data_IF_452673461459
#
_entry.id   IF_452673461459
#
_cell.length_a   1.000
_cell.length_b   1.000
_cell.length_c   1.000
_cell.angle_alpha   90.00
_cell.angle_beta   90.00
_cell.angle_gamma   90.00
#
_symmetry.space_group_name_H-M   'P 1'
#
loop_
_entity.id
_entity.type
_entity.pdbx_description
1 polymer ?
#
# COMPACT_ATOMS: atom_id res chain seq x y z
N UNK A 1 -14.85 -4.70 -9.23
CA UNK A 1 -13.56 -4.15 -9.65
C UNK A 1 -12.98 -4.50 -8.13
N UNK A 2 -11.76 -5.06 -8.13
CA UNK A 2 -10.99 -5.27 -6.41
C UNK A 2 -10.50 -3.68 -6.22
N UNK A 3 -10.89 -3.51 -5.18
CA UNK A 3 -10.56 -2.18 -4.17
C UNK A 3 -8.92 -2.45 -4.46
N UNK A 4 -8.11 -1.48 -4.51
CA UNK A 4 -7.00 -1.43 -4.34
C UNK A 4 -6.49 -1.48 -3.07
N UNK A 5 -7.03 -1.76 -2.08
CA UNK A 5 -6.65 -2.13 -0.52
C UNK A 5 -6.73 -3.77 -0.59
N UNK A 6 -7.60 -4.40 -1.40
CA UNK A 6 -7.37 -5.44 -1.99
C UNK A 6 -6.42 -5.99 -2.50
N UNK A 7 -6.04 -5.38 -3.71
CA UNK A 7 -4.71 -5.24 -4.35
C UNK A 7 -3.52 -5.13 -3.38
N UNK A 8 -3.62 -4.18 -2.84
CA UNK A 8 -2.51 -4.15 -1.54
C UNK A 8 -1.86 -5.60 -1.10
N UNK A 9 -3.15 -6.00 -0.21
CA UNK A 9 -2.98 -7.38 -0.07
C UNK A 9 -2.85 -8.29 -0.30
N UNK A 10 -3.19 -8.24 -1.17
CA UNK A 10 -2.51 -8.99 -2.51
C UNK A 10 -1.11 -9.44 -2.65
N UNK A 11 -0.64 -8.11 -3.63
CA UNK A 11 0.52 -7.99 -3.66
C UNK A 11 1.86 -8.28 -1.98
N UNK A 12 1.21 -7.41 -1.09
CA UNK A 12 2.11 -8.00 0.27
C UNK A 12 1.75 -9.49 0.18
N UNK A 13 0.66 -10.14 0.32
CA UNK A 13 0.82 -11.99 0.34
C UNK A 13 1.87 -12.43 -0.59
N UNK A 14 1.56 -11.80 -2.03
CA UNK A 14 2.59 -12.29 -2.85
C UNK A 14 4.14 -12.16 -2.87
N UNK A 15 4.56 -10.94 -2.06
CA UNK A 15 5.77 -10.60 -1.59
C UNK A 15 6.33 -11.09 -0.45
N UNK A 16 5.39 -11.60 0.33
CA UNK A 16 5.90 -12.45 2.11
C UNK A 16 6.35 -13.89 1.12
N UNK A 17 5.07 -14.08 0.13
CA UNK A 17 5.46 -15.97 0.05
C UNK A 17 6.84 -16.18 -1.03
N UNK A 18 6.91 -15.21 -1.86
CA UNK A 18 8.34 -15.00 -2.66
C UNK A 18 9.64 -15.01 -1.42
N UNK A 19 9.18 -14.09 -0.71
CA UNK A 19 10.10 -13.47 0.15
C UNK A 19 10.84 -14.82 1.04
N UNK A 20 9.85 -15.72 1.36
CA UNK A 20 10.17 -16.89 2.35
C UNK A 20 10.43 -17.86 1.39
N UNK A 21 10.12 -17.53 -0.38
CA UNK A 21 10.90 -18.96 -0.74
C UNK A 21 12.18 -18.48 -1.41
N UNK A 22 12.90 -16.82 -1.46
CA UNK A 22 14.13 -16.46 -1.25
C UNK A 22 14.79 -17.01 -0.17
N UNK A 23 14.36 -17.01 0.76
CA UNK A 23 15.35 -16.94 1.87
C UNK A 23 15.43 -18.47 2.35
N UNK A 24 14.62 -19.22 2.00
CA UNK A 24 14.86 -20.73 2.18
C UNK A 24 15.93 -20.65 0.91
N UNK A 25 15.89 -20.15 -0.60
CA UNK A 25 16.83 -20.52 -1.38
C UNK A 25 18.36 -20.05 -0.97
N UNK A 26 18.62 -18.80 -0.14
CA UNK A 26 19.61 -18.18 0.55
C UNK A 26 20.39 -19.11 1.67
N UNK A 27 19.35 -19.97 2.31
CA UNK A 27 20.14 -21.28 3.22
C UNK A 27 20.14 -22.20 2.69
N UNK A 28 19.58 -22.89 1.68
CA UNK A 28 19.63 -24.01 0.79
C UNK A 28 21.62 -23.88 -0.29
N UNK A 29 21.63 -22.49 -0.41
CA UNK A 29 22.95 -22.40 -0.73
C UNK A 29 24.24 -22.52 0.21
N UNK A 30 24.03 -21.53 1.51
CA UNK A 30 25.07 -21.59 2.48
C UNK A 30 25.23 -23.01 3.28
N UNK A 31 24.15 -23.22 3.40
CA UNK A 31 24.07 -24.64 4.31
C UNK A 31 22.93 -26.12 4.03
N UNK A 32 23.77 -26.65 2.21
CA UNK A 32 22.64 -27.37 1.62
C UNK A 32 22.04 -28.88 2.19
N UNK A 33 22.96 -29.32 3.29
CA UNK A 33 22.90 -30.66 3.35
C UNK A 33 21.65 -30.48 4.99
N UNK A 34 21.67 -29.27 5.70
CA UNK A 34 21.10 -28.82 7.11
C UNK A 34 19.88 -28.54 6.42
N UNK A 35 19.60 -27.72 5.80
CA UNK A 35 18.56 -27.26 4.61
C UNK A 35 17.49 -28.85 4.51
N UNK A 36 18.19 -29.26 3.59
CA UNK A 36 17.88 -30.55 2.89
C UNK A 36 17.19 -31.11 4.12
N UNK A 37 17.71 -31.78 4.87
CA UNK A 37 17.56 -32.84 6.46
C UNK A 37 15.78 -32.12 7.16
N UNK A 38 16.05 -30.67 7.25
CA UNK A 38 15.17 -29.71 7.99
C UNK A 38 13.72 -29.87 6.92
N UNK A 39 14.19 -29.46 5.43
CA UNK A 39 12.93 -29.79 4.74
C UNK A 39 12.00 -31.15 4.65
N UNK A 40 12.62 -32.23 4.55
CA UNK A 40 12.80 -33.40 4.56
C UNK A 40 11.65 -34.31 6.03
N UNK A 41 12.23 -33.41 6.93
CA UNK A 41 11.89 -33.85 8.33
C UNK A 41 10.30 -32.90 8.08
N UNK A 42 10.08 -31.85 8.11
CA UNK A 42 8.78 -31.39 7.76
C UNK A 42 8.11 -31.73 6.70
N UNK A 43 8.08 -31.96 5.73
CA UNK A 43 7.65 -32.12 4.45
C UNK A 43 7.76 -33.29 3.41
N UNK A 44 8.35 -33.83 3.97
CA UNK A 44 8.28 -35.62 3.16
C UNK A 44 9.19 -35.49 1.85
N UNK A 45 8.87 -36.22 0.97
CA UNK A 45 8.66 -36.62 -0.16
C UNK A 45 8.26 -35.12 -1.35
N UNK A 46 7.64 -33.76 -0.45
CA UNK A 46 7.16 -32.81 -0.97
C UNK A 46 8.31 -31.97 -1.06
N UNK A 47 9.24 -31.76 -0.36
CA UNK A 47 10.73 -31.18 -0.06
C UNK A 47 11.72 -31.70 -1.15
N UNK A 48 11.19 -32.50 -1.89
CA UNK A 48 12.48 -32.34 -3.47
C UNK A 48 11.76 -31.49 -4.14
N UNK A 49 10.17 -31.87 -4.76
CA UNK A 49 9.53 -30.70 -5.48
C UNK A 49 9.93 -29.25 -5.06
N UNK A 50 9.75 -29.02 -4.17
CA UNK A 50 10.07 -27.61 -3.64
C UNK A 50 11.80 -27.45 -3.64
N UNK A 51 12.47 -28.09 -3.58
CA UNK A 51 13.90 -27.41 -3.91
C UNK A 51 13.77 -27.38 -5.56
N UNK A 52 13.28 -27.80 -6.47
CA UNK A 52 13.72 -28.12 -7.53
C UNK A 52 12.99 -26.64 -7.92
N UNK A 53 11.72 -26.15 -7.20
CA UNK A 53 11.19 -25.43 -8.06
C UNK A 53 11.49 -23.59 -7.15
N UNK A 54 12.16 -23.86 -6.54
CA UNK A 54 12.92 -22.58 -5.38
C UNK A 54 13.18 -21.63 -6.61
N UNK A 55 12.97 -20.48 -6.16
CA UNK A 55 13.76 -19.22 -7.33
C UNK A 55 15.27 -19.13 -6.71
N UNK A 56 16.25 -18.81 -7.69
CA UNK A 56 17.34 -18.40 -7.22
C UNK A 56 17.81 -16.73 -6.97
N UNK A 57 18.27 -16.94 -5.72
CA UNK A 57 18.14 -15.52 -4.99
C UNK A 57 19.17 -14.76 -5.72
N UNK A 58 20.26 -15.20 -6.33
CA UNK A 58 20.77 -14.04 -7.19
C UNK A 58 19.70 -13.53 -8.42
N UNK A 59 18.61 -14.15 -9.26
CA UNK A 59 18.57 -13.74 -10.21
C UNK A 59 16.78 -13.03 -9.82
N UNK A 60 16.03 -13.21 -8.50
CA UNK A 60 14.93 -12.67 -8.28
C UNK A 60 14.77 -11.87 -7.11
N UNK A 61 16.07 -11.60 -6.34
CA UNK A 61 16.06 -10.80 -5.32
C UNK A 61 15.88 -9.17 -5.78
N UNK A 62 16.77 -8.86 -6.88
CA UNK A 62 16.37 -7.66 -7.46
C UNK A 62 14.68 -7.39 -7.85
N UNK A 63 14.01 -8.07 -8.41
CA UNK A 63 12.87 -7.83 -8.59
C UNK A 63 11.64 -7.80 -7.48
N UNK A 64 11.89 -8.83 -6.79
CA UNK A 64 11.10 -8.66 -4.67
C UNK A 64 11.86 -7.67 -4.58
N UNK A 65 12.91 -6.91 -4.31
CA UNK A 65 13.25 -5.90 -3.31
C UNK A 65 12.96 -4.77 -3.75
N UNK A 66 12.36 -4.37 -5.09
CA UNK A 66 11.90 -3.58 -6.07
C UNK A 66 10.52 -3.40 -5.81
N UNK A 67 9.92 -4.22 -5.80
CA UNK A 67 8.37 -4.26 -5.48
C UNK A 67 8.24 -3.87 -3.93
N UNK A 68 8.58 -4.94 -3.10
CA UNK A 68 9.07 -4.51 -1.76
C UNK A 68 9.24 -2.98 -1.23
N UNK A 69 10.11 -2.42 -1.47
CA UNK A 69 10.36 -1.06 -1.40
C UNK A 69 9.65 0.00 -2.11
N UNK A 70 8.80 0.10 -3.17
CA UNK A 70 7.44 0.53 -3.48
C UNK A 70 6.20 0.92 -3.15
N UNK A 71 6.25 -0.76 -2.60
CA UNK A 71 5.34 -1.19 -1.67
C UNK A 71 5.48 -0.31 -0.15
N UNK A 72 6.40 -0.57 0.77
CA UNK A 72 6.94 -0.04 1.48
C UNK A 72 6.83 1.51 1.61
N UNK A 73 7.27 2.39 0.81
CA UNK A 73 7.26 3.98 0.65
C UNK A 73 5.92 4.17 0.53
N UNK A 74 4.75 3.44 0.17
CA UNK A 74 3.59 3.59 0.24
C UNK A 74 2.88 3.51 1.49
N UNK A 75 2.60 2.31 1.91
CA UNK A 75 2.00 1.93 3.47
C UNK A 75 2.54 1.32 4.34
N UNK A 76 4.45 2.09 4.35
CA UNK A 76 5.27 2.01 5.84
C UNK A 76 6.54 3.00 5.35
N UNK A 77 6.09 4.05 5.15
CA UNK A 77 7.25 5.23 4.51
C UNK A 77 8.89 5.21 5.84
N UNK A 78 8.11 4.77 6.91
CA UNK A 78 8.53 5.43 8.03
C UNK A 78 9.88 4.17 8.34
N UNK A 79 9.78 2.79 7.67
CA UNK A 79 10.80 2.09 7.96
C UNK A 79 11.41 1.28 6.46
N UNK A 80 10.99 2.49 5.65
CA UNK A 80 12.30 2.40 4.16
C UNK A 80 13.52 2.33 4.12
N UNK A 81 14.19 3.34 5.27
CA UNK A 81 15.12 3.61 5.45
C UNK A 81 15.96 2.39 6.62
N UNK A 82 15.39 1.73 7.23
CA UNK A 82 16.13 0.12 7.87
C UNK A 82 15.97 -0.42 7.15
N UNK A 83 14.63 -0.94 5.86
CA UNK A 83 14.75 -1.73 5.14
C UNK A 83 15.85 -1.81 3.81
N UNK A 84 16.23 -0.30 3.42
CA UNK A 84 17.40 -0.40 2.63
C UNK A 84 18.66 -0.83 3.33
N UNK A 85 19.26 -0.60 4.82
CA UNK A 85 19.99 -0.61 5.55
C UNK A 85 20.60 -1.51 5.38
N UNK A 86 19.74 -2.96 5.48
CA UNK A 86 20.13 -4.38 5.58
C UNK A 86 20.94 -5.01 3.71
N UNK A 87 20.34 -3.98 2.89
CA UNK A 87 20.74 -4.20 1.24
C UNK A 87 22.41 -3.23 1.79
N UNK A 88 22.34 -2.16 1.71
CA UNK A 88 23.84 -1.44 1.43
C UNK A 88 24.92 -1.46 2.42
N UNK A 89 25.73 -1.77 1.64
CA UNK A 89 27.09 -1.87 2.46
C UNK A 89 27.30 -0.61 2.71
N UNK A 90 28.39 -0.13 4.29
CA UNK A 90 28.50 0.50 4.57
C UNK A 90 29.45 1.47 3.78
N UNK A 91 29.90 2.77 3.84
CA UNK A 91 30.60 4.09 3.12
C UNK A 91 32.14 3.73 2.91
N UNK A 92 32.30 3.41 4.79
CA UNK A 92 33.95 3.57 5.17
C UNK A 92 34.02 1.90 6.10
N UNK A 93 34.32 1.16 5.18
CA UNK A 93 35.12 -0.10 6.13
C UNK A 93 36.41 -0.64 6.12
N UNK A 94 37.21 -0.69 6.87
CA UNK A 94 38.48 -1.14 7.11
C UNK A 94 38.54 -2.43 6.81
N UNK A 95 37.84 -3.28 7.51
CA UNK A 95 37.74 -4.50 7.67
C UNK A 95 36.40 -5.15 7.03
N UNK A 96 35.77 -6.57 6.69
CA UNK A 96 34.76 -7.09 6.94
C UNK A 96 34.84 -7.72 7.36
N UNK A 97 33.70 -7.82 8.42
CA UNK A 97 33.27 -9.02 9.66
C UNK A 97 31.80 -9.38 9.62
N UNK A 98 31.59 -10.01 10.11
CA UNK A 98 29.80 -10.36 9.92
C UNK A 98 29.20 -9.32 10.63
N UNK A 99 29.51 -8.65 11.46
CA UNK A 99 28.92 -7.38 11.59
C UNK A 99 28.55 -6.59 10.28
N UNK A 100 29.25 -5.96 9.97
CA UNK A 100 29.39 -4.99 8.77
C UNK A 100 29.01 -5.75 7.27
N UNK A 101 29.10 -7.13 6.76
CA UNK A 101 28.68 -7.61 5.85
C UNK A 101 27.12 -7.24 5.48
N UNK A 102 26.77 -7.20 4.23
CA UNK A 102 25.29 -6.65 4.09
C UNK A 102 24.84 -7.54 2.79
N UNK A 103 23.33 -7.69 2.28
CA UNK A 103 22.97 -8.44 1.27
C UNK A 103 23.67 -8.34 -0.18
N UNK A 104 24.07 -6.71 -0.76
CA UNK A 104 24.95 -6.25 -1.40
C UNK A 104 26.34 -7.16 -1.70
N UNK A 105 26.81 -7.14 -0.33
CA UNK A 105 28.15 -8.08 -0.07
C UNK A 105 27.83 -9.59 -1.20
N UNK A 106 27.05 -10.26 -1.02
CA UNK A 106 26.29 -11.51 -0.85
C UNK A 106 26.34 -11.53 -2.44
N UNK A 107 25.30 -10.85 -3.27
CA UNK A 107 25.21 -10.61 -4.58
C UNK A 107 26.30 -10.23 -5.69
N UNK A 108 27.27 -9.31 -4.64
CA UNK A 108 28.96 -9.35 -5.23
C UNK A 108 29.83 -10.70 -5.28
N UNK A 109 29.26 -11.90 -4.64
CA UNK A 109 30.09 -13.18 -4.33
C UNK A 109 30.98 -13.03 -3.22
N UNK A 110 30.82 -11.70 -2.35
CA UNK A 110 32.31 -11.40 -1.61
C UNK A 110 32.17 -12.87 -0.24
N UNK A 111 33.75 -13.17 -0.18
CA UNK A 111 34.00 -14.10 0.61
C UNK A 111 35.16 -13.69 1.51
N UNK A 112 35.71 -13.37 2.06
CA UNK A 112 36.94 -13.21 2.87
C UNK A 112 37.61 -14.22 3.91
N UNK A 113 38.95 -14.80 3.50
CA UNK A 113 39.40 -15.19 4.25
C UNK A 113 40.84 -15.17 4.72
N UNK A 114 41.53 -15.73 5.57
CA UNK A 114 42.70 -15.36 6.43
C UNK A 114 43.75 -16.20 6.54
N UNK A 115 44.61 -15.83 6.16
CA UNK A 115 46.01 -16.82 6.81
C UNK A 115 45.90 -17.87 5.48
N UNK A 116 46.82 -18.65 5.44
CA UNK A 116 47.61 -19.41 4.54
C UNK A 116 46.57 -20.68 4.61
N UNK A 117 46.06 -20.87 5.17
CA UNK A 117 44.81 -21.89 5.32
C UNK A 117 43.43 -21.73 4.90
N UNK A 118 43.28 -19.78 4.48
CA UNK A 118 42.10 -19.97 3.91
C UNK A 118 40.63 -19.56 5.18
N UNK A 119 41.23 -19.52 6.24
CA UNK A 119 40.17 -19.89 7.68
C UNK A 119 39.35 -18.75 6.90
N UNK A 120 37.67 -19.07 7.21
CA UNK A 120 36.94 -17.96 6.84
C UNK A 120 36.59 -17.26 8.20
N UNK A 121 36.89 -15.84 7.24
CA UNK A 121 36.41 -15.01 8.50
C UNK A 121 34.83 -14.03 8.04
N UNK A 122 34.39 -14.13 6.64
CA UNK A 122 33.31 -13.96 6.52
C UNK A 122 32.44 -14.26 5.39
N UNK A 123 30.95 -14.92 4.81
CA UNK A 123 31.14 -15.13 3.98
C UNK A 123 29.65 -14.62 4.02
N UNK A 124 29.08 -15.75 2.65
CA UNK A 124 27.08 -15.33 1.95
C UNK A 124 26.29 -16.18 3.35
N UNK A 125 26.61 -16.01 4.19
CA UNK A 125 25.53 -16.81 5.40
C UNK A 125 25.70 -15.75 6.64
N UNK A 126 26.30 -14.84 6.15
CA UNK A 126 26.08 -13.25 6.92
C UNK A 126 25.25 -12.30 6.47
N UNK A 127 24.33 -12.58 5.48
CA UNK A 127 23.91 -12.00 4.91
C UNK A 127 22.15 -12.54 4.91
N UNK A 128 22.21 -13.89 5.78
CA UNK A 128 20.94 -14.14 5.92
C UNK A 128 20.61 -13.12 7.22
N UNK A 129 20.37 -12.84 8.25
CA UNK A 129 20.31 -12.30 9.00
C UNK A 129 19.64 -10.88 8.36
N UNK A 130 20.13 -10.28 7.45
CA UNK A 130 20.02 -8.95 6.96
C UNK A 130 18.52 -9.38 6.01
N UNK A 131 18.69 -10.42 5.48
CA UNK A 131 17.67 -11.10 4.45
C UNK A 131 16.73 -11.34 5.23
N UNK A 132 16.43 -12.02 6.24
CA UNK A 132 15.16 -12.16 7.26
C UNK A 132 14.71 -10.52 7.68
N UNK A 133 15.39 -9.85 8.17
CA UNK A 133 15.17 -8.64 8.72
C UNK A 133 14.24 -7.68 7.81
N UNK A 134 14.75 -8.19 6.45
CA UNK A 134 14.22 -7.00 5.30
C UNK A 134 12.46 -7.90 5.24
N UNK A 135 12.43 -9.41 5.10
CA UNK A 135 11.00 -9.89 4.82
C UNK A 135 10.74 -9.80 6.15
N UNK A 136 10.87 -9.73 7.36
CA UNK A 136 10.20 -9.19 8.91
C UNK A 136 9.64 -7.47 8.47
N UNK A 137 10.09 -6.82 7.72
CA UNK A 137 9.37 -5.36 7.70
C UNK A 137 8.26 -5.63 6.58
N UNK A 138 8.62 -6.34 5.82
CA UNK A 138 7.76 -6.65 5.00
C UNK A 138 6.23 -7.54 5.68
N UNK A 139 6.44 -8.45 5.98
CA UNK A 139 5.43 -9.06 7.08
C UNK A 139 4.92 -7.85 7.66
N UNK A 140 5.82 -7.48 8.38
CA UNK A 140 5.08 -6.27 9.35
C UNK A 140 4.06 -5.48 9.05
N UNK A 141 3.96 -4.90 7.76
CA UNK A 141 3.35 -4.40 7.01
C UNK A 141 1.96 -4.70 6.84
N UNK A 142 1.57 -6.33 7.45
CA UNK A 142 0.38 -6.42 7.60
C UNK A 142 -0.70 -6.00 8.33
N UNK A 143 0.09 -5.94 9.06
CA UNK A 143 -0.56 -5.16 10.60
C UNK A 143 -0.93 -3.88 10.44
N UNK A 144 -0.39 -3.15 9.35
CA UNK A 144 -0.83 -1.69 8.88
C UNK A 144 -2.39 -1.99 8.31
N UNK A 145 -2.66 -2.91 7.66
CA UNK A 145 -4.38 -3.05 7.67
C UNK A 145 -5.39 -3.29 8.41
N UNK A 146 -4.73 -4.26 9.46
CA UNK A 146 -5.80 -4.48 10.64
C UNK A 146 -5.83 -3.95 11.63
N UNK A 147 -4.82 -3.08 12.07
CA UNK A 147 -4.58 -2.19 13.08
C UNK A 147 -4.94 -1.33 13.12
N UNK A 148 -6.10 -1.00 14.01
CA UNK A 148 -6.86 0.41 14.68
C UNK A 148 -5.51 1.72 14.90
N UNK A 149 -4.27 1.29 15.09
CA UNK A 149 -3.61 2.22 15.64
C UNK A 149 -2.87 2.90 14.12
N UNK A 150 -3.12 2.00 13.01
CA UNK A 150 -2.46 3.06 11.60
C UNK A 150 -3.11 3.10 11.13
N UNK A 151 -3.24 4.42 10.83
CA UNK A 151 -4.59 5.42 9.80
C UNK A 151 -4.37 5.07 8.73
N UNK A 152 -4.51 3.53 7.82
CA UNK A 152 -4.32 3.74 6.53
C UNK A 152 -5.96 3.83 5.40
N UNK A 153 -6.59 3.79 6.58
CA UNK A 153 -8.19 4.07 6.37
C UNK A 153 -8.15 5.10 5.43
N UNK A 154 -7.15 6.63 5.46
CA UNK A 154 -7.80 8.05 4.83
C UNK A 154 -6.54 7.69 3.37
N UNK A 155 -5.42 6.95 3.16
CA UNK A 155 -4.95 6.58 2.12
C UNK A 155 -5.43 5.62 1.28
N UNK A 156 -6.40 4.51 1.90
CA UNK A 156 -7.44 3.68 1.01
C UNK A 156 -8.68 3.98 0.39
N UNK A 157 -9.08 5.24 1.70
CA UNK A 157 -10.64 5.53 1.72
C UNK A 157 -10.13 7.01 0.44
N UNK A 158 -9.18 7.04 0.25
CA UNK A 158 -8.71 8.56 -1.15
C UNK A 158 -8.92 7.86 -2.67
N UNK A 159 -8.07 6.36 -2.17
CA UNK A 159 -7.92 6.12 -3.59
C UNK A 159 -9.07 5.02 -4.18
N UNK A 160 -10.15 4.70 -2.89
CA UNK A 160 -11.69 3.98 -3.09
C UNK A 160 -12.61 4.87 -3.79
N UNK A 161 -12.80 6.30 -3.30
CA UNK A 161 -13.19 7.42 -3.76
C UNK A 161 -12.64 7.81 -5.41
N UNK A 162 -11.39 8.03 -5.70
CA UNK A 162 -10.81 8.52 -7.01
C UNK A 162 -11.85 7.26 -7.92
N UNK A 163 -11.29 5.80 -7.55
CA UNK A 163 -11.87 4.86 -8.29
C UNK A 163 -13.00 5.34 -8.72
N UNK A 164 -14.21 4.94 -7.58
CA UNK A 164 -15.46 5.54 -7.56
C UNK A 164 -15.98 6.88 -8.71
N UNK A 165 -15.31 7.67 -8.51
CA UNK A 165 -15.56 9.15 -9.14
C UNK A 165 -15.06 8.41 -10.95
N UNK A 166 -14.26 7.42 -10.82
CA UNK A 166 -13.68 7.11 -12.15
C UNK A 166 -14.59 6.37 -13.02
N UNK A 167 -15.67 5.41 -12.07
CA UNK A 167 -17.05 5.07 -12.50
C UNK A 167 -17.92 5.91 -13.28
N UNK A 168 -18.16 6.98 -12.16
CA UNK A 168 -18.87 8.08 -12.55
C UNK A 168 -18.65 8.38 -14.04
N UNK A 169 -17.38 9.01 -14.31
CA UNK A 169 -16.89 9.68 -15.07
C UNK A 169 -16.74 8.75 -16.35
N UNK A 170 -17.31 7.46 -16.48
CA UNK A 170 -17.14 6.39 -17.39
C UNK A 170 -19.00 6.57 -17.52
N UNK A 171 -20.10 6.41 -16.60
CA UNK A 171 -21.28 6.54 -16.58
C UNK A 171 -21.67 7.67 -17.42
N UNK A 172 -20.97 8.81 -17.06
CA UNK A 172 -21.73 10.01 -17.76
C UNK A 172 -20.96 10.32 -19.35
N UNK A 173 -19.73 9.33 -19.52
CA UNK A 173 -19.76 9.24 -21.11
C UNK A 173 -20.51 8.53 -21.75
N UNK A 174 -20.69 7.32 -20.96
CA UNK A 174 -22.26 6.47 -21.24
C UNK A 174 -23.73 7.46 -21.82
N UNK A 175 -22.88 8.03 -21.52
CA UNK A 175 -24.75 9.23 -21.45
C UNK A 175 -25.92 8.82 -19.94
N UNK A 176 -25.27 8.26 -19.18
CA UNK A 176 -25.77 7.70 -17.79
C UNK A 176 -25.68 8.70 -16.81
N UNK A 177 -26.35 10.09 -16.96
CA UNK A 177 -26.26 11.33 -16.39
C UNK A 177 -26.77 11.21 -15.33
N UNK A 178 -28.46 10.73 -14.80
CA UNK A 178 -28.37 10.52 -13.51
C UNK A 178 -27.52 9.35 -12.70
N UNK A 179 -27.29 8.35 -13.38
CA UNK A 179 -26.54 7.27 -12.44
C UNK A 179 -24.92 7.96 -11.92
N UNK A 180 -24.69 8.46 -12.82
CA UNK A 180 -22.77 8.81 -12.82
C UNK A 180 -23.11 9.96 -11.89
N UNK A 181 -23.98 11.34 -11.44
CA UNK A 181 -24.13 12.73 -10.39
C UNK A 181 -25.19 11.84 -8.83
N UNK A 182 -25.46 10.78 -8.90
CA UNK A 182 -25.61 9.18 -8.23
C UNK A 182 -24.47 8.87 -7.37
N UNK A 183 -23.89 8.22 -7.91
CA UNK A 183 -22.33 7.91 -7.88
C UNK A 183 -21.34 9.01 -7.16
N UNK A 184 -21.18 10.14 -7.76
CA UNK A 184 -20.31 11.13 -7.75
C UNK A 184 -21.03 11.65 -6.76
N UNK A 185 -22.16 11.75 -6.00
CA UNK A 185 -23.04 11.97 -4.88
C UNK A 185 -22.65 11.27 -3.56
N UNK A 186 -22.64 10.22 -3.83
CA UNK A 186 -22.00 9.15 -2.59
C UNK A 186 -20.73 9.36 -2.53
N UNK A 187 -19.80 9.52 -3.75
CA UNK A 187 -18.41 9.86 -3.10
C UNK A 187 -17.89 11.59 -2.43
N UNK A 188 -18.96 12.45 -2.67
CA UNK A 188 -18.95 13.42 -1.82
C UNK A 188 -19.34 13.37 -0.64
N UNK A 189 -19.88 12.49 -0.33
CA UNK A 189 -20.68 12.65 0.83
C UNK A 189 -19.71 11.95 2.29
N UNK A 190 -19.17 10.58 1.33
CA UNK A 190 -18.33 10.24 2.13
C UNK A 190 -17.15 10.18 2.39
N UNK A 191 -16.53 11.33 1.43
CA UNK A 191 -15.55 12.46 1.63
C UNK A 191 -15.46 13.40 2.72
N UNK A 192 -16.56 14.32 2.71
CA UNK A 192 -16.94 15.35 4.09
C UNK A 192 -17.39 14.35 5.03
N UNK A 193 -17.81 13.38 5.35
CA UNK A 193 -17.74 12.50 6.46
C UNK A 193 -16.46 12.05 7.06
N UNK A 194 -15.67 11.72 6.25
CA UNK A 194 -14.40 11.27 7.40
C UNK A 194 -13.82 12.66 7.53
N UNK A 195 -13.63 13.58 7.03
CA UNK A 195 -13.02 15.21 7.42
C UNK A 195 -13.63 15.52 8.66
N UNK A 196 -15.11 15.42 8.86
CA UNK A 196 -15.67 15.38 10.08
C UNK A 196 -15.60 14.21 11.17
N UNK A 197 -14.87 13.00 11.03
CA UNK A 197 -14.15 12.01 12.06
C UNK A 197 -13.15 12.51 12.37
N UNK A 198 -12.30 12.70 11.08
CA UNK A 198 -10.91 12.81 11.42
C UNK A 198 -10.47 14.36 12.06
N UNK A 199 -11.19 15.23 12.36
CA UNK A 199 -11.33 16.51 12.80
C UNK A 199 -12.04 16.67 14.05
N UNK A 200 -12.74 15.37 14.55
CA UNK A 200 -13.41 15.41 15.67
C UNK A 200 -14.54 15.91 15.79
N UNK A 201 -15.70 16.43 14.54
CA UNK A 201 -16.52 17.34 14.07
C UNK A 201 -17.57 16.85 14.96
N UNK A 202 -18.37 16.01 16.31
CA UNK A 202 -19.36 15.98 16.15
C UNK A 202 -20.88 15.95 15.25
N UNK A 203 -21.25 14.94 15.11
CA UNK A 203 -22.83 15.19 13.96
C UNK A 203 -23.54 14.37 14.93
N UNK A 204 -24.46 14.96 15.49
CA UNK A 204 -26.10 14.36 15.62
C UNK A 204 -26.80 13.71 15.11
N UNK A 205 -26.87 14.10 14.00
CA UNK A 205 -28.07 13.23 13.42
C UNK A 205 -27.56 11.90 13.09
N UNK A 206 -28.17 10.65 12.77
CA UNK A 206 -28.17 9.06 12.88
C UNK A 206 -27.94 9.08 11.05
N UNK A 207 -28.38 9.68 10.06
CA UNK A 207 -28.37 9.38 8.97
C UNK A 207 -28.00 10.83 8.38
N UNK A 208 -26.68 11.11 8.20
CA UNK A 208 -26.12 12.31 7.26
C UNK A 208 -26.32 12.65 6.68
N UNK A 209 -26.27 13.86 5.92
CA UNK A 209 -26.24 14.20 4.43
C UNK A 209 -25.09 15.13 3.87
N UNK A 210 -24.74 15.18 2.70
CA UNK A 210 -23.93 16.28 2.00
C UNK A 210 -24.11 17.24 3.09
N UNK A 211 -25.51 17.95 3.00
CA UNK A 211 -25.82 19.03 3.71
C UNK A 211 -25.51 19.26 5.07
N UNK A 212 -25.69 17.98 5.67
CA UNK A 212 -25.74 18.09 7.36
C UNK A 212 -23.60 17.97 7.47
N UNK A 213 -23.44 17.10 6.56
CA UNK A 213 -21.65 17.67 6.60
C UNK A 213 -21.01 18.72 6.86
N UNK A 214 -21.56 19.82 5.05
CA UNK A 214 -21.11 20.82 5.03
C UNK A 214 -21.47 21.82 5.72
N UNK A 215 -22.66 21.72 6.70
CA UNK A 215 -22.74 22.74 7.53
C UNK A 215 -21.70 22.76 9.04
N UNK A 216 -21.82 21.07 9.24
CA UNK A 216 -20.62 20.93 10.46
C UNK A 216 -19.28 21.35 10.40
N UNK A 217 -18.91 21.33 8.58
CA UNK A 217 -17.67 21.64 8.46
C UNK A 217 -17.39 23.21 8.53
N UNK A 218 -18.17 23.87 7.84
CA UNK A 218 -18.35 25.37 8.04
C UNK A 218 -18.14 25.77 9.48
N UNK A 219 -19.12 25.10 10.66
CA UNK A 219 -19.59 25.46 11.53
C UNK A 219 -18.18 25.51 12.60
N UNK A 220 -17.22 24.04 11.96
CA UNK A 220 -15.76 24.22 12.71
C UNK A 220 -14.75 24.66 12.07
N UNK A 221 -15.05 26.05 10.96
CA UNK A 221 -14.02 26.64 10.47
C UNK A 221 -13.51 25.97 9.51
N UNK A 222 -13.55 24.79 8.91
CA UNK A 222 -12.98 24.18 8.65
C UNK A 222 -12.43 24.71 6.86
N UNK A 223 -13.85 25.31 6.47
CA UNK A 223 -14.14 26.01 5.65
C UNK A 223 -14.75 26.79 5.07
N UNK A 224 -13.92 27.84 4.11
CA UNK A 224 -14.49 29.11 4.37
C UNK A 224 -15.98 29.54 3.27
N UNK A 225 -16.49 30.84 3.30
CA UNK A 225 -17.91 30.64 3.17
C UNK A 225 -18.01 30.49 1.30
N UNK A 226 -16.74 30.77 0.42
CA UNK A 226 -16.69 30.33 -0.92
C UNK A 226 -16.84 28.83 -0.83
N UNK A 227 -16.12 28.19 -0.20
CA UNK A 227 -15.74 26.40 -0.30
C UNK A 227 -17.69 25.97 0.34
N UNK A 228 -17.64 26.28 1.25
CA UNK A 228 -19.41 26.05 1.46
C UNK A 228 -20.52 26.02 0.50
N UNK A 229 -20.44 27.57 0.04
CA UNK A 229 -21.69 27.62 -1.46
C UNK A 229 -21.17 26.33 -2.00
N UNK A 230 -19.99 26.41 -2.91
CA UNK A 230 -19.80 25.26 -3.84
C UNK A 230 -20.02 23.82 -3.67
N UNK A 231 -19.91 23.33 -2.27
CA UNK A 231 -20.19 22.31 -2.00
C UNK A 231 -21.82 22.46 -2.12
N UNK A 232 -22.26 23.39 -1.59
CA UNK A 232 -24.17 23.82 -1.49
C UNK A 232 -24.43 22.98 -2.72
N UNK A 233 -23.74 23.87 -3.91
CA UNK A 233 -24.47 23.82 -5.20
C UNK A 233 -23.84 22.46 -5.86
N UNK A 234 -22.88 22.06 -5.32
CA UNK A 234 -22.86 20.27 -5.64
C UNK A 234 -23.74 19.44 -5.53
N UNK A 235 -24.02 19.30 -3.95
CA UNK A 235 -25.46 18.58 -3.47
C UNK A 235 -26.55 18.91 -4.44
N UNK A 236 -26.86 20.10 -4.13
CA UNK A 236 -28.03 20.55 -5.18
C UNK A 236 -28.05 19.96 -6.38
N UNK A 237 -26.96 19.53 -7.23
CA UNK A 237 -26.74 19.29 -8.50
C UNK A 237 -27.02 17.64 -8.25
N UNK A 238 -26.68 16.95 -7.57
CA UNK A 238 -26.29 15.39 -7.09
C UNK A 238 -28.25 14.80 -7.01
N UNK A 239 -29.02 16.06 -6.11
CA UNK A 239 -29.97 15.96 -5.65
C UNK A 239 -30.90 15.91 -7.34
N UNK A 240 -30.85 16.73 -8.21
CA UNK A 240 -31.51 16.58 -9.05
C UNK A 240 -31.20 14.99 -9.81
N UNK A 241 -30.46 15.08 -9.53
CA UNK A 241 -30.15 13.39 -9.99
C UNK A 241 -30.65 12.34 -9.74
N UNK A 242 -30.79 12.19 -8.02
CA UNK A 242 -30.98 11.46 -7.32
C UNK A 242 -32.92 11.23 -7.28
N UNK A 243 -33.57 12.15 -7.40
CA UNK A 243 -34.84 12.71 -7.03
C UNK A 243 -35.44 12.76 -8.79
N UNK A 244 -36.70 11.81 -8.89
CA UNK A 244 -37.36 11.69 -10.05
C UNK A 244 -38.46 13.11 -10.00
N UNK A 245 -37.67 14.62 -10.02
CA UNK A 245 -37.65 15.43 -10.29
C UNK A 245 -37.82 15.61 -11.85
N UNK A 246 -38.24 16.82 -12.59
CA UNK A 246 -37.85 17.21 -13.77
C UNK A 246 -37.96 18.68 -13.63
N UNK A 247 -36.74 19.55 -14.29
CA UNK A 247 -36.28 18.70 -15.39
C UNK A 247 -35.25 17.71 -15.13
N UNK A 248 -34.97 16.78 -15.53
CA UNK A 248 -33.54 15.93 -15.85
C UNK A 248 -32.08 16.63 -15.84
N UNK A 249 -31.39 16.10 -14.95
CA UNK A 249 -30.05 16.38 -15.13
C UNK A 249 -29.56 16.85 -16.17
N UNK A 250 -28.87 18.19 -16.71
CA UNK A 250 -27.97 18.53 -18.15
C UNK A 250 -26.66 17.53 -17.76
N UNK A 251 -26.16 17.84 -19.18
CA UNK A 251 -25.40 16.90 -19.26
C UNK A 251 -23.71 18.31 -18.67
N UNK A 252 -24.00 18.88 -18.56
CA UNK A 252 -23.20 20.11 -18.20
C UNK A 252 -23.27 20.03 -16.78
N UNK A 253 -24.44 20.15 -16.08
CA UNK A 253 -25.00 20.07 -14.80
C UNK A 253 -23.71 18.91 -14.10
N UNK A 254 -24.20 17.55 -14.94
CA UNK A 254 -23.46 16.57 -14.34
C UNK A 254 -21.89 16.35 -14.28
N UNK A 255 -21.41 17.35 -15.39
CA UNK A 255 -19.43 17.25 -15.73
C UNK A 255 -19.13 18.65 -14.43
N UNK A 256 -20.11 19.21 -14.10
CA UNK A 256 -20.14 20.23 -12.83
C UNK A 256 -19.82 19.98 -11.94
N UNK A 257 -20.37 18.36 -11.55
CA UNK A 257 -20.70 17.84 -10.54
C UNK A 257 -19.52 17.08 -10.37
N UNK A 258 -18.83 16.18 -11.08
CA UNK A 258 -18.37 15.52 -11.26
C UNK A 258 -16.49 16.11 -11.39
N UNK A 259 -16.42 17.06 -11.54
CA UNK A 259 -15.20 18.25 -11.78
C UNK A 259 -14.77 18.97 -10.36
N UNK A 260 -16.24 19.03 -9.54
CA UNK A 260 -16.19 19.69 -8.38
C UNK A 260 -16.18 18.45 -7.00
N UNK A 261 -16.45 17.73 -7.76
CA UNK A 261 -16.30 16.12 -6.45
C UNK A 261 -14.83 16.09 -6.33
N UNK A 262 -14.26 15.82 -7.43
CA UNK A 262 -12.76 16.00 -7.85
C UNK A 262 -12.00 17.16 -7.22
N UNK A 263 -12.18 17.76 -7.28
CA UNK A 263 -11.70 19.26 -6.81
C UNK A 263 -12.23 19.23 -4.89
N UNK A 264 -13.08 18.87 -4.49
CA UNK A 264 -13.26 18.91 -3.33
C UNK A 264 -12.56 17.47 -2.24
N UNK A 265 -12.51 16.33 -2.91
CA UNK A 265 -11.71 15.83 -2.04
C UNK A 265 -10.26 15.95 -2.18
N UNK A 266 -9.85 17.04 -3.03
CA UNK A 266 -8.12 17.15 -3.18
C UNK A 266 -8.08 18.51 -2.10
N UNK A 267 -9.07 19.02 -1.81
CA UNK A 267 -8.56 20.58 -1.20
C UNK A 267 -9.33 20.86 0.41
N UNK A 268 -10.40 19.56 0.81
CA UNK A 268 -10.66 19.71 1.59
C UNK A 268 -10.31 18.47 2.85
N UNK A 269 -9.97 18.76 4.05
CA UNK A 269 -9.12 17.37 4.76
C UNK A 269 -9.13 17.80 6.31
#
# INVERSE_FOLDING_TARGET
MESNLDRFKSDLAKLVRIGNELHVSMRLYCFPDAVKEDLRKRMGEKSEDLIKNIPSFDVEYQSWYSEALALLRQILPDRVADFCRHYEKPKTRKDITYENYRIEDYLQGLNVTRGVYKEKVVGPDAAIPHFRQQLAIVEAAQDRFDSSLYDIRHMVQADLLDSELEAAEHLAKSKFFRAAGAVAGVVLERHLGEVCVYRKIAISKKNPTIGDFNEALKAGGLIDIPQWRFIQHLADIRNICDHAKTPDPTPEQVEDLLSGVKKIIKTVY
#
